data_IF_007194131383
#
_entry.id   IF_007194131383
#
_cell.length_a   1.000
_cell.length_b   1.000
_cell.length_c   1.000
_cell.angle_alpha   90.00
_cell.angle_beta   90.00
_cell.angle_gamma   90.00
#
_symmetry.space_group_name_H-M   'P 1'
#
loop_
_entity.id
_entity.type
_entity.pdbx_description
1 polymer ?
#
# COMPACT_ATOMS: atom_id res chain seq x y z
N UNK A 1 26.69 9.15 -19.08
CA UNK A 1 26.09 8.71 -17.50
C UNK A 1 26.32 9.36 -16.75
N UNK A 2 27.09 10.34 -16.49
CA UNK A 2 26.51 11.19 -15.03
C UNK A 2 25.59 11.77 -15.03
N UNK A 3 25.09 12.60 -16.29
CA UNK A 3 23.86 13.66 -16.19
C UNK A 3 22.58 12.11 -15.58
N UNK A 4 22.64 11.04 -15.98
CA UNK A 4 21.77 9.98 -15.43
C UNK A 4 21.59 9.64 -13.73
N UNK A 5 22.43 9.52 -13.18
CA UNK A 5 23.37 9.67 -12.16
C UNK A 5 22.55 10.73 -11.64
N UNK A 6 23.07 11.85 -11.43
CA UNK A 6 22.03 12.68 -10.92
C UNK A 6 20.54 12.86 -10.86
N UNK A 7 20.26 12.18 -12.39
CA UNK A 7 18.59 12.02 -12.22
C UNK A 7 17.82 10.97 -11.63
N UNK A 8 18.37 10.46 -11.70
CA UNK A 8 18.09 8.91 -10.66
C UNK A 8 18.18 9.20 -9.30
N UNK A 9 19.12 10.04 -9.06
CA UNK A 9 19.66 10.79 -7.14
C UNK A 9 18.66 11.59 -6.88
N UNK A 10 18.09 12.29 -8.01
CA UNK A 10 17.06 13.52 -7.57
C UNK A 10 15.99 12.54 -7.70
N UNK A 11 15.81 11.55 -8.54
CA UNK A 11 14.09 10.78 -7.65
C UNK A 11 14.05 10.18 -6.65
N UNK A 12 15.57 9.87 -6.46
CA UNK A 12 15.57 9.12 -4.86
C UNK A 12 15.17 10.00 -4.16
N UNK A 13 15.83 11.10 -4.14
CA UNK A 13 15.90 12.05 -2.85
C UNK A 13 14.18 12.59 -2.96
N UNK A 14 13.62 12.76 -4.17
CA UNK A 14 12.20 12.93 -4.13
C UNK A 14 11.15 12.38 -3.44
N UNK A 15 11.58 11.12 -4.24
CA UNK A 15 10.65 10.05 -3.05
C UNK A 15 10.99 9.56 -1.82
N UNK A 16 12.26 9.39 -1.36
CA UNK A 16 12.75 9.32 -0.24
C UNK A 16 11.98 10.68 1.15
N UNK A 17 11.98 11.96 0.59
CA UNK A 17 11.04 12.79 0.76
C UNK A 17 9.88 12.23 1.02
N UNK A 18 9.00 12.05 0.22
CA UNK A 18 7.56 11.51 0.09
C UNK A 18 7.29 10.69 1.11
N UNK A 19 8.07 9.65 1.19
CA UNK A 19 7.82 8.47 2.03
C UNK A 19 8.01 8.58 3.39
N UNK A 20 9.29 9.63 3.64
CA UNK A 20 9.98 10.43 5.29
C UNK A 20 8.73 11.36 5.69
N UNK A 21 7.44 11.40 4.87
CA UNK A 21 6.56 12.96 5.43
C UNK A 21 5.62 12.09 5.79
N UNK A 22 5.35 10.77 4.83
CA UNK A 22 3.84 9.89 5.45
C UNK A 22 3.98 8.47 5.83
N UNK A 23 5.07 8.39 6.04
CA UNK A 23 5.61 6.58 6.80
C UNK A 23 6.85 7.41 7.82
N UNK A 24 6.74 6.76 8.91
CA UNK A 24 7.25 6.47 10.24
C UNK A 24 9.17 5.31 9.41
N UNK A 25 10.28 5.74 8.80
CA UNK A 25 11.07 4.93 8.24
C UNK A 25 11.88 4.86 9.75
N UNK A 26 12.24 3.39 9.92
CA UNK A 26 13.13 2.95 11.31
C UNK A 26 14.15 2.13 11.02
N UNK A 27 14.93 2.52 9.24
CA UNK A 27 16.15 2.02 8.93
C UNK A 27 16.93 2.74 7.91
N UNK A 28 18.06 2.56 7.60
CA UNK A 28 19.13 3.24 6.60
C UNK A 28 19.04 3.23 4.71
N UNK A 29 18.45 1.52 4.70
CA UNK A 29 18.31 1.22 3.19
C UNK A 29 17.14 1.12 2.71
N UNK A 30 16.91 2.03 1.63
CA UNK A 30 15.48 1.66 1.03
C UNK A 30 15.74 1.82 -0.31
N UNK A 31 15.17 0.94 -1.53
CA UNK A 31 14.45 1.54 -2.53
C UNK A 31 13.21 2.06 -2.73
N UNK A 32 13.04 3.07 -3.82
CA UNK A 32 11.94 3.53 -4.15
C UNK A 32 11.46 3.25 -5.59
N UNK A 33 10.97 3.04 -6.14
CA UNK A 33 10.43 2.72 -7.30
C UNK A 33 9.90 4.37 -7.74
N UNK A 34 10.02 5.07 -9.16
CA UNK A 34 9.29 6.04 -9.75
C UNK A 34 7.97 6.37 -9.73
N UNK A 35 7.16 5.09 -9.60
CA UNK A 35 5.86 5.18 -9.81
C UNK A 35 5.32 5.21 -7.88
N UNK A 36 6.44 4.61 -7.17
CA UNK A 36 5.90 4.30 -5.47
C UNK A 36 5.56 5.45 -5.04
N UNK A 37 4.16 5.19 -4.15
CA UNK A 37 4.36 6.15 -3.06
C UNK A 37 3.72 5.82 -1.81
N UNK A 38 3.76 6.58 -0.69
CA UNK A 38 2.72 6.39 0.50
C UNK A 38 1.75 7.72 0.61
N UNK A 39 0.52 7.31 0.47
CA UNK A 39 -0.91 8.14 0.87
C UNK A 39 -1.38 7.96 2.47
N UNK A 40 -1.43 8.81 2.77
CA UNK A 40 -2.38 8.96 4.31
C UNK A 40 -3.65 10.02 4.12
N UNK A 41 -4.80 9.54 4.87
CA UNK A 41 -6.09 10.35 4.67
C UNK A 41 -6.83 9.76 5.81
N UNK A 42 -8.07 10.20 5.87
CA UNK A 42 -9.32 10.24 6.45
C UNK A 42 -9.12 9.97 8.22
N UNK A 43 -7.54 10.93 8.67
CA UNK A 43 -7.10 10.74 9.47
C UNK A 43 -6.14 10.12 10.26
N UNK A 44 -5.63 9.02 9.47
CA UNK A 44 -3.89 8.36 9.35
C UNK A 44 -3.11 9.79 9.16
N UNK A 45 -2.02 8.87 10.05
CA UNK A 45 -0.55 9.67 9.96
C UNK A 45 0.68 9.38 9.60
N UNK A 46 1.25 10.10 9.63
CA UNK A 46 2.76 8.96 9.34
C UNK A 46 3.02 7.90 10.20
N UNK A 47 2.59 7.95 11.75
CA UNK A 47 2.55 7.13 12.57
C UNK A 47 1.93 5.74 12.24
N UNK A 48 1.18 5.57 11.00
CA UNK A 48 0.46 4.39 10.89
C UNK A 48 0.67 3.87 10.46
N UNK A 49 2.12 3.93 8.89
CA UNK A 49 2.97 3.58 8.47
C UNK A 49 4.26 3.65 8.69
N UNK A 50 4.77 1.91 8.78
CA UNK A 50 5.96 2.11 9.74
C UNK A 50 6.94 1.05 8.65
N UNK A 51 7.59 1.39 8.43
CA UNK A 51 8.69 0.61 7.34
C UNK A 51 10.32 0.49 7.89
N UNK A 52 10.59 -0.85 7.47
CA UNK A 52 11.15 -1.24 8.58
C UNK A 52 13.23 -1.13 7.54
N UNK A 53 13.79 -1.49 7.83
CA UNK A 53 15.29 -1.46 7.43
C UNK A 53 15.46 -2.41 5.96
N UNK A 54 15.97 -1.71 5.16
CA UNK A 54 16.16 -3.28 3.66
C UNK A 54 15.08 -3.17 3.24
N UNK A 55 13.66 -2.21 2.99
CA UNK A 55 12.62 -2.27 1.78
C UNK A 55 12.89 -1.83 0.51
N UNK A 56 12.07 -2.15 0.10
CA UNK A 56 12.62 -2.04 -1.31
C UNK A 56 10.59 -1.68 -2.17
N UNK A 57 10.26 -0.50 -2.23
CA UNK A 57 9.05 -0.66 -2.75
C UNK A 57 8.99 0.39 -3.96
N UNK A 58 8.01 -0.49 -4.82
CA UNK A 58 7.74 -0.30 -6.21
C UNK A 58 6.33 0.13 -6.22
N UNK A 59 5.74 0.18 -5.83
CA UNK A 59 4.28 0.07 -5.22
C UNK A 59 3.76 0.76 -4.59
N UNK A 60 2.34 0.88 -3.94
CA UNK A 60 1.32 2.24 -3.08
C UNK A 60 1.57 1.64 -2.02
N UNK A 61 1.19 2.27 -1.33
CA UNK A 61 0.97 1.87 0.39
C UNK A 61 -0.30 3.18 0.36
N UNK A 62 -1.62 2.85 0.76
CA UNK A 62 -2.61 3.62 1.38
C UNK A 62 -3.12 3.65 2.53
N UNK A 63 -3.20 4.36 3.63
CA UNK A 63 -3.49 4.12 4.91
C UNK A 63 -4.69 4.84 4.72
N UNK A 64 -5.86 4.50 5.41
CA UNK A 64 -7.05 5.50 5.55
C UNK A 64 -7.57 4.94 6.83
N UNK A 65 -8.08 6.16 7.30
CA UNK A 65 -9.07 5.76 9.03
C UNK A 65 -8.16 5.31 10.20
N UNK A 66 -7.08 5.88 10.39
CA UNK A 66 -6.09 5.08 11.27
C UNK A 66 -5.16 3.92 10.94
N UNK A 67 -5.69 2.95 9.53
CA UNK A 67 -5.35 1.70 9.25
C UNK A 67 -3.47 1.90 9.09
N UNK A 68 -2.98 0.35 9.64
CA UNK A 68 -2.03 0.58 9.94
C UNK A 68 -1.24 -0.49 9.03
N UNK A 69 0.43 -0.02 8.24
CA UNK A 69 0.57 -0.69 7.55
C UNK A 69 2.19 -0.67 8.19
N UNK A 70 2.91 -2.15 8.20
CA UNK A 70 4.04 -2.63 8.76
C UNK A 70 4.75 -3.11 7.52
N UNK A 71 5.51 -2.92 7.22
CA UNK A 71 6.86 -3.65 6.38
C UNK A 71 7.87 -3.98 7.49
N UNK A 72 8.05 -5.26 7.50
CA UNK A 72 9.26 -5.89 8.29
C UNK A 72 10.76 -5.98 6.96
N UNK A 73 11.58 -6.12 7.63
CA UNK A 73 13.01 -6.15 7.27
C UNK A 73 13.00 -7.14 5.74
N UNK A 74 14.17 -6.30 4.89
CA UNK A 74 14.25 -7.25 3.40
C UNK A 74 12.84 -7.32 2.81
N UNK A 75 11.64 -6.56 3.01
CA UNK A 75 10.45 -6.63 2.42
C UNK A 75 10.19 -6.39 0.97
N UNK A 76 9.92 -6.76 0.10
CA UNK A 76 9.81 -6.27 -1.15
C UNK A 76 8.63 -6.21 -1.29
N UNK A 77 8.11 -4.79 -1.76
CA UNK A 77 6.51 -4.26 -2.57
C UNK A 77 6.39 -4.54 -4.34
N UNK A 78 6.65 -5.14 -5.21
CA UNK A 78 6.59 -5.17 -6.46
C UNK A 78 6.18 -4.40 -6.95
N UNK A 79 6.24 -3.71 -8.35
CA UNK A 79 5.76 -2.71 -9.33
C UNK A 79 4.19 -2.89 -9.30
N UNK A 80 3.65 -1.91 -9.27
CA UNK A 80 1.95 -1.90 -9.46
C UNK A 80 1.38 -2.70 -8.54
N UNK A 81 2.49 -3.00 -7.24
CA UNK A 81 1.52 -3.37 -6.39
C UNK A 81 0.76 -2.50 -5.05
N UNK A 82 -0.45 -2.91 -4.35
CA UNK A 82 -1.46 -1.59 -3.63
C UNK A 82 -1.52 -2.79 -2.46
N UNK A 83 -1.11 -1.65 -1.17
CA UNK A 83 -1.60 -2.36 0.38
C UNK A 83 -2.33 -1.14 0.38
N UNK A 84 -3.96 -1.33 0.64
CA UNK A 84 -4.90 -0.55 1.42
C UNK A 84 -5.37 -0.92 2.11
N UNK A 85 -5.17 -0.16 3.61
CA UNK A 85 -5.50 -0.18 4.72
C UNK A 85 -6.41 0.75 6.01
N UNK A 86 -7.30 0.33 6.26
CA UNK A 86 -8.22 1.09 7.02
C UNK A 86 -8.66 0.56 8.29
N UNK A 87 -8.08 -0.80 8.86
CA UNK A 87 -7.35 -1.54 10.28
C UNK A 87 -5.81 -1.80 10.55
N UNK A 88 -5.39 -2.89 9.75
CA UNK A 88 -4.04 -3.34 9.80
C UNK A 88 -3.58 -4.26 8.57
N UNK A 89 -2.52 -3.89 8.22
CA UNK A 89 -1.90 -5.02 7.25
C UNK A 89 -0.47 -5.17 7.96
N UNK A 90 -0.14 -6.31 8.24
CA UNK A 90 1.25 -6.79 8.68
C UNK A 90 2.04 -7.05 7.66
N UNK A 91 2.68 -7.01 7.15
CA UNK A 91 4.60 -7.87 6.23
C UNK A 91 5.36 -8.56 7.08
N UNK A 92 5.69 -9.28 7.64
CA UNK A 92 6.82 -9.95 8.36
C UNK A 92 8.22 -9.60 7.62
N UNK A 93 9.07 -9.70 8.15
CA UNK A 93 10.37 -9.82 7.44
C UNK A 93 10.58 -10.90 6.37
N UNK A 94 11.63 -10.78 5.05
CA UNK A 94 12.12 -11.33 4.33
C UNK A 94 10.86 -11.90 3.63
N UNK A 95 9.72 -10.77 2.98
CA UNK A 95 8.51 -11.78 2.58
C UNK A 95 8.30 -10.24 1.26
N UNK A 96 8.19 -11.27 0.35
CA UNK A 96 8.45 -10.92 -1.36
C UNK A 96 6.91 -10.48 -1.56
N UNK A 97 6.85 -9.37 -2.59
CA UNK A 97 5.50 -9.39 -3.56
C UNK A 97 5.66 -9.23 -4.55
N UNK A 98 5.56 -10.22 -5.65
CA UNK A 98 5.79 -10.24 -6.96
C UNK A 98 5.14 -8.72 -7.67
N UNK A 99 5.03 -8.48 -9.30
CA UNK A 99 4.16 -7.60 -9.42
C UNK A 99 2.81 -7.19 -9.41
N UNK A 100 1.84 -6.35 -9.83
CA UNK A 100 0.43 -6.82 -9.32
C UNK A 100 -0.21 -7.16 -8.32
N UNK A 101 0.01 -7.21 -7.57
CA UNK A 101 -0.53 -7.98 -6.42
C UNK A 101 -1.37 -6.36 -5.21
N UNK A 102 -2.27 -7.20 -5.26
CA UNK A 102 -3.22 -6.08 -4.24
C UNK A 102 -3.45 -6.91 -3.09
N UNK A 103 -3.01 -6.09 -1.35
CA UNK A 103 -3.62 -6.80 -0.69
C UNK A 103 -4.67 -5.65 0.24
N UNK A 104 -5.82 -5.67 0.25
CA UNK A 104 -6.80 -4.50 1.13
C UNK A 104 -7.24 -5.65 2.66
N UNK A 105 -7.27 -4.97 3.96
CA UNK A 105 -8.01 -4.95 4.55
C UNK A 105 -9.31 -5.02 4.62
N UNK A 106 -9.92 -4.56 3.33
CA UNK A 106 -11.18 -4.17 3.31
C UNK A 106 -11.85 -4.27 2.18
N UNK A 107 -13.50 -4.45 2.00
CA UNK A 107 -14.10 -4.52 0.88
C UNK A 107 -14.58 -3.70 -0.37
N UNK A 108 -13.55 -2.02 0.37
CA UNK A 108 -13.48 -0.99 -0.62
C UNK A 108 -14.97 -0.64 -0.38
N UNK A 109 -15.94 -1.39 -0.71
CA UNK A 109 -17.69 -0.42 -1.06
C UNK A 109 -18.33 -1.48 0.01
N UNK A 110 -19.41 -1.04 0.47
CA UNK A 110 -20.56 -1.78 1.19
C UNK A 110 -20.88 -3.20 0.80
N UNK A 111 -21.28 -4.47 0.90
CA UNK A 111 -22.09 -5.26 -0.11
C UNK A 111 -23.53 -4.87 0.06
N UNK A 112 -24.21 -4.29 1.53
CA UNK A 112 -25.52 -3.79 1.12
C UNK A 112 -26.07 -3.23 -0.11
N UNK A 113 -27.00 -3.90 -1.03
CA UNK A 113 -27.69 -2.92 -2.29
C UNK A 113 -28.06 -1.74 -1.74
N UNK A 114 -28.77 -1.58 -0.64
CA UNK A 114 -29.43 -0.28 -0.91
C UNK A 114 -27.93 0.68 -0.18
N UNK A 115 -26.59 0.68 0.48
CA UNK A 115 -25.93 1.28 0.53
C UNK A 115 -25.58 1.50 -0.95
N UNK A 116 -25.19 0.51 -1.51
CA UNK A 116 -24.41 1.14 -3.29
C UNK A 116 -25.11 1.58 -3.50
N UNK A 117 -26.58 1.52 -3.44
CA UNK A 117 -27.76 2.64 -4.00
C UNK A 117 -27.90 4.01 -3.60
N UNK A 118 -27.35 3.92 -2.51
CA UNK A 118 -27.28 5.58 -1.77
C UNK A 118 -25.84 5.88 -2.61
N UNK A 119 -24.95 5.18 -2.11
CA UNK A 119 -23.36 5.67 -2.54
C UNK A 119 -23.04 6.49 -4.46
N UNK A 120 -24.34 5.43 -5.07
CA UNK A 120 -24.12 5.87 -6.32
C UNK A 120 -24.74 6.94 -6.68
N UNK A 121 -26.03 7.83 -5.77
CA UNK A 121 -26.84 8.65 -5.82
C UNK A 121 -25.98 10.19 -5.23
N UNK A 122 -24.68 10.17 -4.38
CA UNK A 122 -24.30 10.58 -3.84
C UNK A 122 -22.86 11.04 -4.43
N UNK A 123 -22.81 12.48 -3.95
CA UNK A 123 -21.10 13.14 -4.45
C UNK A 123 -19.86 11.79 -3.99
N UNK A 124 -19.24 12.58 -5.32
CA UNK A 124 -17.78 11.49 -5.22
C UNK A 124 -17.00 11.74 -3.83
N UNK A 125 -17.22 12.82 -3.74
CA UNK A 125 -16.97 13.23 -1.93
C UNK A 125 -17.45 13.03 -0.63
N UNK A 126 -18.05 12.22 -0.67
CA UNK A 126 -19.42 11.85 0.09
C UNK A 126 -18.83 11.21 1.14
N UNK A 127 -18.80 11.13 2.35
CA UNK A 127 -17.98 10.38 3.50
C UNK A 127 -18.55 8.49 3.36
N UNK A 128 -19.82 8.28 3.30
CA UNK A 128 -20.36 6.90 2.69
C UNK A 128 -19.38 5.95 1.53
N UNK A 129 -17.87 7.00 0.25
CA UNK A 129 -17.31 6.27 0.05
C UNK A 129 -15.95 5.50 0.62
N UNK A 130 -16.19 6.51 2.37
CA UNK A 130 -14.48 5.78 2.76
C UNK A 130 -14.82 4.35 2.69
N UNK A 131 -13.66 3.94 2.87
CA UNK A 131 -12.98 2.13 3.39
C UNK A 131 -13.48 2.08 4.67
N UNK A 132 -13.74 3.14 5.69
CA UNK A 132 -14.21 2.70 6.98
C UNK A 132 -15.27 2.30 7.14
N UNK A 133 -16.38 2.29 6.18
CA UNK A 133 -18.09 1.79 5.79
C UNK A 133 -17.97 0.19 5.21
N UNK A 134 -16.87 0.42 4.52
CA UNK A 134 -16.71 -1.63 4.10
C UNK A 134 -16.57 -2.54 5.10
N UNK A 135 -17.10 -3.52 5.09
CA UNK A 135 -16.48 -4.94 5.71
C UNK A 135 -15.04 -4.73 5.48
N UNK A 136 -14.31 -4.93 6.91
CA UNK A 136 -12.54 -5.19 6.65
C UNK A 136 -12.25 -5.95 8.17
N UNK A 137 -10.79 -6.87 7.88
CA UNK A 137 -10.59 -7.29 9.18
C UNK A 137 -9.10 -7.22 9.01
N UNK A 138 -8.16 -7.52 9.97
CA UNK A 138 -6.62 -7.41 10.01
C UNK A 138 -5.91 -8.36 9.27
N UNK A 139 -4.90 -8.09 8.32
CA UNK A 139 -4.22 -8.77 7.88
C UNK A 139 -2.54 -8.83 7.98
N UNK A 140 -2.40 -10.25 8.54
CA UNK A 140 -0.90 -10.67 8.72
C UNK A 140 -0.69 -11.54 7.91
N UNK A 141 0.53 -11.30 7.43
CA UNK A 141 1.72 -11.83 6.58
C UNK A 141 2.97 -12.42 7.34
N UNK A 142 3.11 -13.58 7.63
CA UNK A 142 4.22 -14.29 8.18
C UNK A 142 5.62 -13.91 7.84
N UNK A 143 6.52 -14.52 8.03
CA UNK A 143 7.99 -14.46 7.42
C UNK A 143 8.27 -15.29 6.37
N UNK A 144 9.51 -15.02 5.20
CA UNK A 144 9.47 -15.94 4.19
C UNK A 144 8.91 -16.07 3.42
N UNK A 145 7.38 -15.44 2.90
CA UNK A 145 6.49 -15.32 2.04
C UNK A 145 6.75 -14.95 0.47
N UNK A 146 6.52 -15.60 -0.54
CA UNK A 146 6.12 -15.31 -1.60
C UNK A 146 5.06 -15.10 -1.99
N UNK A 147 4.55 -14.08 -2.20
CA UNK A 147 3.29 -13.21 -3.02
C UNK A 147 3.11 -13.40 -4.29
N UNK A 148 2.29 -13.71 -4.98
CA UNK A 148 2.39 -14.04 -6.61
C UNK A 148 0.56 -13.96 -7.03
N UNK A 149 0.75 -13.14 -8.05
CA UNK A 149 -0.76 -12.31 -8.76
C UNK A 149 -1.30 -14.01 -8.91
N UNK A 150 -2.10 -14.80 -8.99
CA UNK A 150 -2.75 -16.06 -9.86
C UNK A 150 -3.34 -15.53 -11.03
N UNK A 151 -2.23 -16.47 -12.11
CA UNK A 151 -3.32 -15.84 -13.17
C UNK A 151 -4.52 -16.32 -13.58
N UNK A 152 -5.39 -15.11 -14.55
CA UNK A 152 -6.42 -15.52 -14.24
C UNK A 152 -6.82 -16.64 -15.03
N UNK A 153 -8.06 -17.41 -14.76
CA UNK A 153 -8.44 -18.50 -15.65
C UNK A 153 -9.13 -18.26 -16.68
N UNK A 154 -8.41 -18.00 -17.62
CA UNK A 154 -8.85 -18.32 -18.96
C UNK A 154 -9.94 -19.02 -19.43
N UNK A 155 -11.18 -18.25 -19.06
CA UNK A 155 -12.15 -20.04 -19.38
C UNK A 155 -11.72 -20.32 -21.20
N UNK A 156 -11.29 -21.34 -21.20
CA UNK A 156 -11.33 -21.69 -23.08
C UNK A 156 -12.54 -21.72 -23.67
N UNK A 157 -12.52 -20.71 -24.44
CA UNK A 157 -13.58 -20.70 -25.43
C UNK A 157 -13.98 -22.24 -26.13
#
# INVERSE_FOLDING_TARGET
>A
MILRKLFDYLIFIRKYNQFKRNATLTGDDYKFGRASYVSISDGSSKADVVISDHVWIYGALQSQNHGKIHLGKYTKVGVDCKLQSVESIIIDDYTTMADNVVIADNNNHPVSPSFRLYMRTTSDTDDSRRWKHSAHAPIYIGKIVGLVKMPGLTKGS
#
